data_IF_888935808491
#
_entry.id   IF_888935808491
#
_cell.length_a   1.000
_cell.length_b   1.000
_cell.length_c   1.000
_cell.angle_alpha   90.00
_cell.angle_beta   90.00
_cell.angle_gamma   90.00
#
_symmetry.space_group_name_H-M   'P 1'
#
loop_
_entity.id
_entity.type
_entity.pdbx_description
1 polymer ?
#
# COMPACT_ATOMS: atom_id res chain seq x y z
N UNK A 1 -0.94 -13.83 -2.35
CA UNK A 1 0.20 -13.08 -2.45
C UNK A 1 1.23 -13.65 -1.14
N UNK A 2 1.08 -13.79 0.42
CA UNK A 2 1.53 -14.14 1.39
C UNK A 2 1.79 -15.15 1.79
N UNK A 3 2.70 -16.01 2.14
CA UNK A 3 2.74 -16.68 3.50
C UNK A 3 3.30 -16.42 4.43
N UNK A 4 2.81 -16.70 5.41
CA UNK A 4 3.06 -16.72 6.82
C UNK A 4 3.45 -17.81 7.93
N UNK A 5 4.75 -18.36 8.19
CA UNK A 5 5.34 -19.92 8.98
C UNK A 5 6.27 -18.90 10.06
N UNK A 6 7.84 -19.78 10.21
CA UNK A 6 8.56 -18.88 10.92
C UNK A 6 9.13 -17.45 10.49
N UNK A 7 8.87 -17.00 9.27
CA UNK A 7 9.02 -16.14 8.46
C UNK A 7 8.05 -15.98 7.62
N UNK A 8 7.46 -14.74 6.86
CA UNK A 8 6.92 -14.25 6.04
C UNK A 8 7.86 -14.41 4.75
N UNK A 9 6.86 -14.81 3.95
CA UNK A 9 7.51 -15.17 2.25
C UNK A 9 6.41 -14.60 1.19
N UNK A 10 6.69 -13.45 0.57
CA UNK A 10 6.11 -13.01 -0.62
C UNK A 10 6.50 -14.05 -1.91
N UNK A 11 4.97 -14.14 -2.75
CA UNK A 11 5.23 -14.96 -3.54
C UNK A 11 3.84 -13.76 -5.30
N UNK A 12 4.31 -14.30 -6.03
CA UNK A 12 3.53 -13.83 -6.95
C UNK A 12 4.29 -12.40 -7.59
N UNK A 13 5.45 -12.58 -8.18
CA UNK A 13 5.86 -11.65 -8.75
C UNK A 13 5.97 -11.26 -10.09
N UNK A 14 4.99 -12.02 -10.72
CA UNK A 14 4.97 -12.11 -12.09
C UNK A 14 4.72 -10.99 -12.88
N UNK A 15 4.36 -10.02 -12.38
CA UNK A 15 3.67 -8.46 -12.64
C UNK A 15 4.79 -7.45 -12.26
N UNK A 16 5.39 -7.79 -11.44
CA UNK A 16 6.33 -6.66 -10.26
C UNK A 16 7.50 -6.22 -11.42
N UNK A 17 8.29 -5.06 -11.28
CA UNK A 17 9.24 -4.63 -12.29
C UNK A 17 10.23 -3.28 -11.05
N UNK A 18 11.55 -3.83 -11.08
CA UNK A 18 12.01 -2.62 -10.31
C UNK A 18 11.65 -1.13 -10.91
N UNK A 19 11.35 -0.41 -10.00
CA UNK A 19 11.08 0.97 -9.70
C UNK A 19 11.80 2.18 -8.68
N UNK A 20 12.22 3.04 -8.78
CA UNK A 20 12.26 4.11 -7.72
C UNK A 20 11.39 5.10 -7.61
N UNK A 21 9.96 5.15 -8.57
CA UNK A 21 9.32 6.35 -8.97
C UNK A 21 8.24 6.08 -7.58
N UNK A 22 7.67 7.14 -6.76
CA UNK A 22 7.06 7.50 -5.62
C UNK A 22 5.60 7.21 -6.41
N UNK A 23 4.96 7.42 -7.63
CA UNK A 23 4.22 6.46 -8.30
C UNK A 23 3.98 5.32 -7.58
N UNK A 24 4.95 4.73 -8.37
CA UNK A 24 4.73 2.50 -8.29
C UNK A 24 4.57 2.27 -6.59
N UNK A 25 5.36 3.09 -6.20
CA UNK A 25 5.61 2.73 -4.56
C UNK A 25 3.56 3.33 -4.11
N UNK A 26 3.55 4.18 -4.24
CA UNK A 26 1.97 4.72 -3.99
C UNK A 26 0.86 3.86 -4.43
N UNK A 27 1.22 3.23 -5.48
CA UNK A 27 -0.08 2.35 -6.24
C UNK A 27 0.24 0.85 -5.42
N UNK A 28 1.80 0.41 -4.88
CA UNK A 28 1.67 -0.66 -4.14
C UNK A 28 0.86 -0.63 -3.10
N UNK A 29 1.07 0.64 -2.17
CA UNK A 29 0.49 1.04 -1.05
C UNK A 29 -0.68 0.75 -0.46
N UNK A 30 -1.45 1.30 -2.10
CA UNK A 30 -2.71 1.39 -1.86
C UNK A 30 -3.42 0.85 -2.29
N UNK A 31 -2.65 -0.30 -3.10
CA UNK A 31 -3.45 -1.80 -3.63
C UNK A 31 -3.61 -2.28 -2.16
N UNK A 32 -2.18 -2.67 -2.04
CA UNK A 32 -2.37 -3.06 -0.19
C UNK A 32 -3.64 -2.88 1.11
N UNK A 33 -3.90 -1.51 1.16
CA UNK A 33 -5.14 -1.05 1.43
C UNK A 33 -6.36 -1.02 1.32
N UNK A 34 -6.50 -1.27 -0.32
CA UNK A 34 -7.86 -1.91 -1.04
C UNK A 34 -8.15 -3.19 -0.31
N UNK A 35 -6.89 -4.25 -0.78
CA UNK A 35 -7.24 -5.30 -0.33
C UNK A 35 -7.39 -5.72 1.38
N UNK A 36 -6.71 -4.62 2.49
CA UNK A 36 -7.04 -5.15 3.56
C UNK A 36 -8.80 -4.21 3.83
N UNK A 37 -9.46 -3.10 2.92
CA UNK A 37 -10.57 -2.74 3.25
C UNK A 37 -11.60 -4.17 2.61
N UNK A 38 -11.29 -4.51 2.01
CA UNK A 38 -12.19 -5.58 1.26
C UNK A 38 -11.87 -6.62 1.97
N UNK A 39 -11.26 -7.49 2.57
CA UNK A 39 -11.27 -8.57 3.75
C UNK A 39 -11.37 -8.47 5.01
N UNK A 40 -10.81 -7.04 5.67
CA UNK A 40 -11.07 -6.67 6.93
C UNK A 40 -11.78 -5.53 7.36
N UNK A 41 -12.92 -5.35 6.83
CA UNK A 41 -13.95 -4.19 6.63
C UNK A 41 -13.85 -3.59 8.10
N UNK A 42 -13.81 -4.30 9.42
CA UNK A 42 -14.14 -3.70 10.59
C UNK A 42 -12.91 -3.44 11.17
N UNK A 43 -11.81 -3.74 10.62
CA UNK A 43 -10.56 -3.42 11.22
C UNK A 43 -9.10 -3.16 10.20
N UNK A 44 -9.72 -2.58 8.95
CA UNK A 44 -8.76 -2.06 8.53
C UNK A 44 -8.06 -1.42 8.34
N UNK A 45 -8.67 0.27 8.71
CA UNK A 45 -8.15 1.20 9.45
C UNK A 45 -6.91 0.65 10.20
N UNK A 46 -7.16 0.25 11.43
CA UNK A 46 -5.96 -0.15 12.06
C UNK A 46 -5.09 -1.38 11.35
N UNK A 47 -4.96 -2.15 10.58
CA UNK A 47 -4.08 -2.75 10.32
C UNK A 47 -3.22 -2.10 9.04
N UNK A 48 -4.14 -1.39 8.85
CA UNK A 48 -3.20 -0.39 7.70
C UNK A 48 -2.15 0.60 8.75
N UNK A 49 -2.75 1.14 9.55
CA UNK A 49 -1.77 1.90 10.38
C UNK A 49 -0.61 1.22 10.58
N UNK A 50 -1.02 0.20 11.50
CA UNK A 50 -0.03 -0.81 11.44
C UNK A 50 1.29 -0.60 10.64
N UNK A 51 0.73 -0.87 9.37
CA UNK A 51 1.65 -1.13 7.79
C UNK A 51 1.98 -0.03 7.96
N UNK A 52 1.75 1.03 7.99
CA UNK A 52 2.11 2.39 7.17
C UNK A 52 3.45 2.75 8.69
N UNK A 53 3.04 2.32 10.07
CA UNK A 53 4.06 2.68 10.71
C UNK A 53 5.49 1.28 10.38
N UNK A 54 5.26 0.68 10.56
CA UNK A 54 6.43 -0.24 9.63
C UNK A 54 6.62 0.05 8.60
N UNK A 55 6.15 0.67 7.03
CA UNK A 55 6.51 0.90 6.28
C UNK A 55 7.44 2.67 6.59
N UNK A 56 7.05 3.00 7.17
CA UNK A 56 7.97 4.41 7.56
C UNK A 56 8.90 4.28 7.90
N UNK A 57 8.96 3.10 8.70
CA UNK A 57 10.56 2.68 9.56
C UNK A 57 11.48 2.42 8.69
N UNK A 58 11.33 1.92 7.44
CA UNK A 58 12.20 1.64 6.38
C UNK A 58 12.56 2.38 5.11
N UNK A 59 11.49 3.34 4.84
CA UNK A 59 11.53 4.70 3.96
C UNK A 59 11.13 5.62 4.52
N UNK A 60 11.76 6.12 5.31
CA UNK A 60 11.42 7.74 6.12
C UNK A 60 11.09 8.39 5.25
N UNK A 61 12.30 8.80 4.28
CA UNK A 61 12.61 10.02 3.31
C UNK A 61 11.12 10.40 2.21
N UNK A 62 11.09 9.41 2.06
CA UNK A 62 9.60 9.66 0.88
C UNK A 62 8.79 8.95 1.23
N UNK A 63 8.15 8.87 2.68
CA UNK A 63 6.74 8.17 3.15
C UNK A 63 6.11 9.50 3.09
N UNK A 64 6.44 10.51 3.58
CA UNK A 64 5.25 12.07 3.35
C UNK A 64 5.08 12.09 1.67
N UNK A 65 5.64 11.91 1.17
CA UNK A 65 5.42 11.99 -0.53
C UNK A 65 4.52 10.76 -1.16
N UNK A 66 4.91 9.94 -0.29
CA UNK A 66 3.87 8.54 -0.95
C UNK A 66 2.62 8.72 -0.36
N UNK A 67 2.48 9.16 1.12
CA UNK A 67 1.07 8.98 1.42
C UNK A 67 0.22 10.44 0.71
N UNK A 68 0.84 11.80 0.42
CA UNK A 68 0.63 12.45 -0.43
C UNK A 68 -0.16 12.00 -2.24
N UNK A 69 0.74 11.51 -2.43
CA UNK A 69 0.12 10.70 -3.93
C UNK A 69 -1.03 9.66 -3.54
N UNK A 70 -0.93 8.71 -2.71
CA UNK A 70 -1.92 8.14 -2.40
C UNK A 70 -3.44 8.53 -2.21
N UNK A 71 -3.05 10.00 -1.78
CA UNK A 71 -4.39 10.71 -1.59
C UNK A 71 -4.87 11.27 -2.74
N UNK A 72 -4.04 12.01 -3.53
CA UNK A 72 -4.67 12.40 -5.10
C UNK A 72 -5.01 11.57 -5.90
N UNK A 73 -4.37 10.03 -5.46
CA UNK A 73 -5.12 9.04 -6.40
C UNK A 73 -6.08 8.87 -5.87
N UNK A 74 -6.52 8.44 -4.87
CA UNK A 74 -7.59 8.00 -4.36
C UNK A 74 -8.92 9.45 -4.77
N UNK A 75 -8.59 10.80 -4.70
CA UNK A 75 -9.43 11.46 -5.18
C UNK A 75 -9.69 11.80 -6.63
N UNK A 76 -8.79 11.49 -7.21
CA UNK A 76 -9.05 11.43 -9.06
C UNK A 76 -9.94 10.50 -9.35
N UNK A 77 -9.74 8.87 -8.51
CA UNK A 77 -10.99 7.93 -8.41
C UNK A 77 -11.86 8.67 -8.46
N UNK A 78 -12.36 8.92 -7.56
CA UNK A 78 -13.66 9.88 -6.75
C UNK A 78 -14.61 10.30 -7.95
N UNK A 79 -13.48 11.45 -8.90
CA UNK A 79 -13.71 12.27 -10.05
C UNK A 79 -14.72 11.42 -11.13
N UNK A 80 -13.93 10.55 -11.37
CA UNK A 80 -13.94 9.43 -12.61
C UNK A 80 -15.38 8.99 -12.38
N UNK A 81 -16.21 8.87 -11.09
CA UNK A 81 -17.61 7.92 -11.13
C UNK A 81 -18.50 9.07 -11.10
N UNK A 82 -18.48 10.30 -11.01
CA UNK A 82 -19.54 11.10 -11.05
C UNK A 82 -19.79 11.62 -12.27
#
# INVERSE_FOLDING_TARGET
NFIVNRKITMIDMGLSFYSTRTEDKAMDVRLFKEILRSTFHHSFTKFFDEFLDGYKSVNSMEFENILERIDEIETRKRYAIS
#
